data_IF_804903267198
#
_entry.id   IF_804903267198
#
_cell.length_a   1.000
_cell.length_b   1.000
_cell.length_c   1.000
_cell.angle_alpha   90.00
_cell.angle_beta   90.00
_cell.angle_gamma   90.00
#
_symmetry.space_group_name_H-M   'P 1'
#
loop_
_entity.id
_entity.type
_entity.pdbx_description
1 polymer ?
#
# COMPACT_ATOMS: atom_id res chain seq x y z
N UNK A 1 -13.47 -9.22 19.06
CA UNK A 1 -12.12 -8.21 18.19
C UNK A 1 -12.24 -8.34 17.09
N UNK A 2 -12.21 -7.76 16.00
CA UNK A 2 -11.76 -8.04 14.73
C UNK A 2 -10.14 -7.77 15.07
N UNK A 3 -9.40 -8.59 14.50
CA UNK A 3 -7.95 -8.43 14.28
C UNK A 3 -7.69 -7.98 13.01
N UNK A 4 -6.25 -7.80 12.01
CA UNK A 4 -5.89 -7.61 11.44
C UNK A 4 -5.60 -8.52 10.30
N UNK A 5 -6.83 -8.14 9.42
CA UNK A 5 -7.06 -9.01 8.00
C UNK A 5 -5.67 -8.62 7.15
N UNK A 6 -4.72 -9.88 6.70
CA UNK A 6 -3.51 -9.59 5.98
C UNK A 6 -4.32 -10.63 4.79
N UNK A 7 -3.88 -9.97 3.82
CA UNK A 7 -4.43 -10.68 2.10
C UNK A 7 -2.85 -10.48 1.24
N UNK A 8 -2.28 -11.57 0.63
CA UNK A 8 -1.67 -11.19 -0.08
C UNK A 8 -1.66 -11.69 -1.52
N UNK A 9 -1.35 -10.72 -2.68
CA UNK A 9 -1.74 -10.86 -4.11
C UNK A 9 -0.16 -11.36 -5.02
N UNK A 10 -0.51 -12.78 -5.17
CA UNK A 10 1.07 -13.21 -5.87
C UNK A 10 0.54 -12.82 -7.34
N UNK A 11 1.56 -12.06 -7.72
CA UNK A 11 1.23 -11.65 -9.14
C UNK A 11 1.87 -12.84 -10.41
N UNK A 12 1.33 -12.54 -11.67
CA UNK A 12 2.13 -13.39 -12.85
C UNK A 12 3.09 -13.26 -13.36
N UNK A 13 3.74 -11.53 -13.18
CA UNK A 13 4.55 -11.08 -13.50
C UNK A 13 5.65 -10.46 -12.63
N UNK A 14 6.71 -10.19 -12.94
CA UNK A 14 7.68 -10.11 -12.09
C UNK A 14 8.34 -8.47 -12.19
N UNK A 15 8.10 -7.70 -13.10
CA UNK A 15 8.62 -6.20 -13.70
C UNK A 15 7.98 -4.90 -12.38
N UNK A 16 8.65 -4.38 -11.80
CA UNK A 16 8.12 -3.42 -11.36
C UNK A 16 7.03 -2.45 -11.76
N UNK A 17 6.72 -2.39 -12.57
CA UNK A 17 5.45 -1.75 -13.45
C UNK A 17 3.88 -2.34 -13.39
N UNK A 18 4.29 -3.74 -13.48
CA UNK A 18 3.12 -4.59 -13.10
C UNK A 18 2.10 -4.81 -11.40
N UNK A 19 3.66 -4.96 -10.61
CA UNK A 19 3.37 -4.38 -9.63
C UNK A 19 2.75 -3.25 -9.06
N UNK A 20 3.52 -2.23 -9.22
CA UNK A 20 2.85 -0.75 -9.20
C UNK A 20 1.55 -0.54 -9.85
N UNK A 21 1.16 -1.17 -10.84
CA UNK A 21 -0.45 -0.91 -11.57
C UNK A 21 -1.00 -1.70 -10.40
N UNK A 22 -0.62 -3.18 -10.21
CA UNK A 22 -1.53 -3.96 -8.95
C UNK A 22 -1.77 -3.18 -7.99
N UNK A 23 -1.06 -2.25 -7.53
CA UNK A 23 -1.11 -1.21 -5.84
C UNK A 23 -2.05 -0.25 -6.41
N UNK A 24 -2.33 0.28 -7.36
CA UNK A 24 -2.98 1.12 -7.81
C UNK A 24 -4.11 1.11 -7.94
N UNK A 25 -4.69 0.01 -8.66
CA UNK A 25 -5.73 -0.71 -8.81
C UNK A 25 -6.33 -1.35 -7.46
N UNK A 26 -5.62 -1.83 -6.15
CA UNK A 26 -6.02 -2.05 -5.03
C UNK A 26 -6.54 -0.71 -4.06
N UNK A 27 -5.78 0.19 -4.61
CA UNK A 27 -5.82 1.76 -4.10
C UNK A 27 -7.17 1.99 -4.08
N UNK A 28 -6.99 1.90 -5.91
CA UNK A 28 -9.07 2.54 -6.18
C UNK A 28 -10.23 1.68 -5.28
N UNK A 29 -9.95 0.59 -5.91
CA UNK A 29 -10.71 -0.04 -4.83
C UNK A 29 -11.49 -0.10 -3.74
N UNK A 30 -10.49 -0.11 -2.71
CA UNK A 30 -10.40 0.46 -0.94
C UNK A 30 -11.13 1.87 -1.12
N UNK A 31 -10.66 3.05 -1.97
CA UNK A 31 -11.27 4.19 -2.20
C UNK A 31 -12.54 4.17 -2.34
N UNK A 32 -12.65 3.71 -3.54
CA UNK A 32 -14.29 3.25 -4.05
C UNK A 32 -15.27 2.56 -3.36
N UNK A 33 -15.02 2.21 -2.08
CA UNK A 33 -15.59 1.64 -1.19
C UNK A 33 -15.84 2.68 0.14
N UNK A 34 -14.60 3.93 -0.04
CA UNK A 34 -15.43 4.75 1.04
C UNK A 34 -13.99 4.50 2.18
N UNK A 35 -12.91 4.17 1.99
CA UNK A 35 -11.99 3.38 3.23
C UNK A 35 -10.66 4.51 2.82
N UNK A 36 -10.21 4.83 4.10
CA UNK A 36 -8.79 5.42 3.79
C UNK A 36 -7.62 4.72 3.46
N UNK A 37 -7.15 4.78 3.08
CA UNK A 37 -5.34 4.03 2.28
C UNK A 37 -4.28 4.78 2.71
N UNK A 38 -3.67 3.73 3.18
CA UNK A 38 -2.34 4.11 3.32
C UNK A 38 -1.33 3.10 2.67
N UNK A 39 -0.05 3.85 1.93
CA UNK A 39 0.24 3.18 1.06
C UNK A 39 2.01 3.32 1.48
N UNK A 40 2.56 1.83 1.97
CA UNK A 40 4.12 2.46 2.31
C UNK A 40 5.33 1.44 1.09
N UNK A 41 5.69 2.55 0.89
CA UNK A 41 7.13 1.92 0.07
C UNK A 41 7.91 1.61 0.79
N UNK A 42 8.86 1.12 -0.12
CA UNK A 42 10.48 0.75 0.60
C UNK A 42 11.32 1.77 0.33
N UNK A 43 10.84 2.61 -0.06
CA UNK A 43 12.11 4.29 -0.40
C UNK A 43 11.81 5.73 -1.31
N UNK A 44 11.81 6.34 -0.33
CA UNK A 44 11.58 7.85 -1.87
C UNK A 44 11.70 7.67 -2.80
N UNK A 45 12.18 6.85 -3.67
CA UNK A 45 11.97 6.80 -4.78
C UNK A 45 10.76 6.31 -5.58
N UNK A 46 10.32 5.62 -4.51
CA UNK A 46 8.97 4.48 -5.02
C UNK A 46 8.12 5.17 -4.52
N UNK A 47 8.05 5.63 -3.82
CA UNK A 47 6.98 6.88 -3.46
C UNK A 47 6.96 7.98 -4.68
N UNK A 48 7.88 8.03 -5.03
CA UNK A 48 7.45 9.24 -6.31
C UNK A 48 6.66 8.12 -7.60
N UNK A 49 6.96 6.92 -8.01
CA UNK A 49 6.91 5.91 -8.63
C UNK A 49 5.44 6.01 -8.54
N UNK A 50 4.90 5.55 -7.35
CA UNK A 50 3.32 5.17 -7.00
C UNK A 50 2.97 6.51 -7.37
N UNK A 51 2.80 7.60 -6.68
CA UNK A 51 2.38 8.80 -6.88
C UNK A 51 2.01 9.51 -8.29
N UNK A 52 3.20 9.02 -9.46
CA UNK A 52 3.47 9.58 -10.92
C UNK A 52 2.33 8.39 -11.17
N UNK A 53 2.59 7.27 -11.06
CA UNK A 53 1.74 5.69 -11.93
C UNK A 53 -0.06 6.38 -11.19
N UNK A 54 -0.36 6.97 -10.11
CA UNK A 54 -1.75 6.95 -9.60
C UNK A 54 -2.56 8.07 -10.82
N UNK A 55 -1.58 9.03 -11.20
CA UNK A 55 -2.23 9.71 -11.92
C UNK A 55 -2.88 9.19 -13.28
N UNK A 56 -2.02 8.19 -13.46
CA UNK A 56 -1.69 8.14 -14.78
C UNK A 56 -2.24 6.00 -15.25
N UNK A 57 -2.64 5.53 -14.19
CA UNK A 57 -2.63 4.06 -14.20
C UNK A 57 -3.85 3.89 -15.06
N UNK A 58 -4.83 4.75 -14.96
CA UNK A 58 -6.48 4.24 -15.80
C UNK A 58 -7.09 5.85 -15.75
N UNK A 59 -7.12 5.81 -17.37
CA UNK A 59 -7.27 6.96 -18.19
C UNK A 59 -9.51 7.35 -17.44
N UNK A 60 -9.90 6.13 -16.85
CA UNK A 60 -12.05 6.74 -16.55
C UNK A 60 -11.30 6.78 -15.01
N UNK A 61 -9.83 6.99 -14.30
CA UNK A 61 -10.37 6.75 -12.97
C UNK A 61 -9.36 8.22 -12.06
N UNK A 62 -10.01 8.63 -11.48
CA UNK A 62 -9.24 9.44 -10.52
C UNK A 62 -9.31 9.31 -8.87
N UNK A 63 -8.05 9.01 -8.40
CA UNK A 63 -8.14 8.49 -7.02
C UNK A 63 -7.56 9.92 -6.24
N UNK A 64 -7.84 10.61 -5.38
CA UNK A 64 -7.05 11.67 -4.91
C UNK A 64 -6.27 11.14 -3.89
N UNK A 65 -4.88 11.39 -4.13
CA UNK A 65 -3.88 11.08 -3.49
C UNK A 65 -3.01 12.18 -2.91
N UNK A 66 -1.90 12.27 -1.89
CA UNK A 66 -1.36 13.06 -1.85
C UNK A 66 0.47 11.92 -0.99
N UNK A 67 1.40 12.47 -1.03
CA UNK A 67 2.96 11.86 -0.34
C UNK A 67 2.38 12.66 1.06
N UNK A 68 2.85 11.69 1.82
CA UNK A 68 2.96 12.10 3.28
C UNK A 68 4.23 12.21 3.29
N UNK A 69 5.53 12.93 4.71
CA UNK A 69 4.30 13.58 5.27
C UNK A 69 4.11 15.07 4.41
N UNK A 70 3.07 15.92 5.10
CA UNK A 70 2.37 16.73 4.08
C UNK A 70 2.05 18.05 5.49
N UNK A 71 1.20 18.78 4.76
CA UNK A 71 -0.03 19.82 5.70
C UNK A 71 -0.73 18.71 6.30
N UNK A 72 -1.05 18.76 7.62
CA UNK A 72 -2.55 17.87 8.46
C UNK A 72 -3.75 18.22 7.73
N UNK A 73 -4.30 19.03 7.23
CA UNK A 73 -5.69 19.79 6.35
C UNK A 73 -5.74 19.00 5.88
N UNK A 74 -4.64 19.04 4.86
CA UNK A 74 -4.21 18.10 3.30
C UNK A 74 -4.32 16.67 3.29
N UNK A 75 -3.38 16.39 4.76
CA UNK A 75 -3.69 15.08 4.75
C UNK A 75 -5.16 14.05 5.46
N UNK A 76 -5.46 15.12 6.30
CA UNK A 76 -7.09 14.46 6.60
C UNK A 76 -8.00 14.55 5.49
N UNK A 77 -8.14 15.53 4.57
CA UNK A 77 -9.08 16.22 3.17
C UNK A 77 -8.53 14.57 2.17
N UNK A 78 -7.53 14.15 2.60
CA UNK A 78 -6.53 13.76 1.04
C UNK A 78 -7.18 11.91 1.57
N UNK A 79 -7.94 11.02 1.22
CA UNK A 79 -8.47 9.77 1.27
C UNK A 79 -7.28 8.79 1.27
N UNK A 80 -6.11 8.98 0.49
CA UNK A 80 -4.65 8.08 0.14
C UNK A 80 -3.60 8.67 0.20
N UNK A 81 -2.68 8.06 1.12
CA UNK A 81 -1.67 8.88 1.45
C UNK A 81 -0.47 7.78 1.10
N UNK A 82 0.67 7.94 0.19
CA UNK A 82 1.71 7.60 0.29
C UNK A 82 3.05 7.72 0.65
N UNK A 83 4.05 7.21 1.53
CA UNK A 83 4.88 7.35 2.67
C UNK A 83 6.28 6.17 2.34
N UNK A 84 7.15 6.03 2.41
CA UNK A 84 8.54 5.79 2.76
C UNK A 84 8.26 5.33 4.30
N UNK A 85 8.10 6.24 4.80
CA UNK A 85 8.19 6.37 6.59
C UNK A 85 6.62 5.83 7.38
N UNK A 86 6.46 6.63 8.24
CA UNK A 86 5.26 6.42 9.65
C UNK A 86 4.29 7.10 8.28
N UNK A 87 3.01 7.06 8.76
CA UNK A 87 1.61 6.63 8.20
C UNK A 87 0.89 7.92 9.55
N UNK A 88 -0.05 8.51 9.08
CA UNK A 88 -0.70 9.60 10.35
C UNK A 88 -1.86 8.69 10.55
N UNK A 89 -2.50 8.62 11.71
CA UNK A 89 -3.69 7.91 12.87
C UNK A 89 -4.74 7.94 11.47
N UNK A 90 -4.99 9.11 10.96
CA UNK A 90 -6.29 9.03 10.17
C UNK A 90 -6.06 8.00 9.05
N UNK A 91 -5.97 7.23 8.77
CA UNK A 91 -5.66 6.62 7.43
C UNK A 91 -5.20 5.39 8.06
N UNK A 92 -6.23 4.50 9.14
CA UNK A 92 -5.84 2.99 9.07
C UNK A 92 -6.99 1.85 8.84
N UNK A 93 -7.53 2.33 7.33
CA UNK A 93 -8.76 1.65 7.26
C UNK A 93 -7.59 0.04 6.71
N UNK A 94 -6.85 0.96 5.51
CA UNK A 94 -6.34 -0.19 4.52
C UNK A 94 -4.65 0.39 4.56
N UNK A 95 -3.58 -0.52 4.71
CA UNK A 95 -2.45 -0.40 4.23
C UNK A 95 -2.14 -1.06 2.98
N UNK A 96 -1.71 -0.83 2.21
CA UNK A 96 -0.37 -1.78 1.30
C UNK A 96 0.63 -1.72 1.32
N UNK A 97 1.26 -2.43 1.47
CA UNK A 97 2.81 -2.30 2.21
C UNK A 97 3.46 -2.98 0.77
N UNK A 98 4.63 -1.75 0.67
CA UNK A 98 5.24 -2.35 -0.51
C UNK A 98 6.84 -2.53 0.09
N UNK A 99 7.02 -2.51 1.32
CA UNK A 99 8.36 -1.89 2.11
C UNK A 99 8.91 -3.59 2.26
N UNK A 100 9.80 -3.97 3.07
CA UNK A 100 10.63 -5.20 2.95
C UNK A 100 10.35 -6.45 4.18
N UNK A 101 9.70 -5.45 5.31
CA UNK A 101 9.29 -5.55 6.26
C UNK A 101 8.09 -5.79 6.86
N UNK A 102 7.50 -6.95 7.74
CA UNK A 102 6.34 -6.09 8.70
C UNK A 102 6.21 -5.56 9.06
N UNK A 103 5.08 -4.15 8.95
CA UNK A 103 4.97 -3.03 9.68
C UNK A 103 5.19 -3.56 11.36
N UNK A 104 5.82 -2.15 11.96
CA UNK A 104 5.82 -2.61 13.30
C UNK A 104 4.55 -2.28 13.70
N UNK A 105 3.76 -1.48 13.34
CA UNK A 105 2.10 -0.63 13.58
C UNK A 105 1.08 -1.73 12.87
N UNK A 106 1.38 -2.78 12.35
CA UNK A 106 0.18 -3.38 11.28
C UNK A 106 -0.87 -3.78 12.22
N UNK A 107 -0.88 -3.96 13.32
CA UNK A 107 -2.25 -4.18 14.06
C UNK A 107 -2.95 -3.21 14.18
N UNK A 108 -2.71 -1.37 13.98
CA UNK A 108 -3.15 -0.47 13.88
C UNK A 108 -4.09 -0.35 12.89
N UNK A 109 -3.94 -1.17 11.50
CA UNK A 109 -4.82 -1.25 10.29
C UNK A 109 -5.86 -2.21 10.41
N UNK A 110 -6.93 -2.07 9.82
CA UNK A 110 -7.85 -2.98 9.70
C UNK A 110 -7.86 -3.98 8.46
N UNK A 111 -7.14 -3.41 7.62
CA UNK A 111 -6.51 -4.76 6.34
C UNK A 111 -4.93 -4.43 6.12
N UNK A 112 -4.33 -5.46 5.36
CA UNK A 112 -3.02 -4.96 4.67
C UNK A 112 -3.06 -5.92 3.60
N UNK A 113 -2.75 -5.30 3.25
CA UNK A 113 -2.60 -6.24 1.26
C UNK A 113 -1.15 -6.03 1.12
N UNK A 114 -0.47 -7.23 1.05
CA UNK A 114 0.78 -7.43 0.45
C UNK A 114 0.73 -7.73 -1.18
N UNK A 115 2.24 -6.64 -2.39
CA UNK A 115 1.93 -7.45 -3.24
C UNK A 115 3.19 -8.16 -3.54
N UNK A 116 2.96 -9.28 -4.28
CA UNK A 116 4.27 -10.41 -4.09
C UNK A 116 4.27 -10.37 -5.84
N UNK A 117 5.79 -9.59 -6.27
CA UNK A 117 5.93 -10.14 -7.67
C UNK A 117 6.41 -11.32 -8.09
N UNK A 118 6.32 -11.99 -9.22
CA UNK A 118 6.17 -13.40 -9.43
C UNK A 118 7.59 -14.40 -9.12
N UNK A 119 8.53 -13.70 -9.02
CA UNK A 119 10.15 -14.14 -8.68
C UNK A 119 10.52 -14.76 -7.47
N UNK A 120 11.24 -15.48 -7.34
CA UNK A 120 11.75 -16.75 -6.41
C UNK A 120 12.05 -15.89 -5.10
N UNK A 121 12.89 -15.09 -5.08
CA UNK A 121 12.88 -14.15 -4.05
C UNK A 121 12.09 -13.13 -3.68
N UNK A 122 11.36 -12.59 -4.14
CA UNK A 122 10.01 -11.88 -4.08
C UNK A 122 9.04 -12.94 -3.26
N UNK A 123 8.74 -13.99 -3.67
CA UNK A 123 8.08 -14.74 -3.11
C UNK A 123 8.96 -15.45 -1.31
N UNK A 124 10.00 -15.86 -1.53
CA UNK A 124 10.62 -16.03 -0.47
C UNK A 124 10.68 -15.15 0.80
N UNK A 125 10.77 -13.44 0.26
CA UNK A 125 10.25 -12.25 1.46
C UNK A 125 9.30 -12.60 1.28
N UNK A 126 8.00 -12.59 1.01
CA UNK A 126 6.85 -12.81 1.32
C UNK A 126 6.28 -13.81 2.47
N UNK A 127 7.42 -15.03 1.84
CA UNK A 127 7.10 -15.97 3.20
C UNK A 127 7.02 -15.68 4.71
N UNK A 128 8.08 -14.89 4.79
CA UNK A 128 9.04 -14.43 6.03
C UNK A 128 8.07 -13.44 6.60
N UNK A 129 7.74 -12.28 5.69
CA UNK A 129 6.32 -11.73 6.16
C UNK A 129 4.99 -12.20 7.01
N UNK A 130 4.63 -13.05 6.18
CA UNK A 130 3.81 -13.89 6.52
C UNK A 130 3.67 -14.65 7.72
N UNK A 131 4.69 -14.76 7.97
CA UNK A 131 5.04 -15.53 9.41
C UNK A 131 5.24 -14.61 10.09
N UNK A 132 5.85 -13.16 10.06
CA UNK A 132 6.05 -12.49 10.89
C UNK A 132 4.36 -11.10 11.47
N UNK A 133 3.37 -11.92 10.68
CA UNK A 133 2.18 -10.96 10.83
C UNK A 133 1.34 -12.36 11.76
N UNK A 134 1.55 -13.72 11.95
CA UNK A 134 0.75 -14.80 12.65
C UNK A 134 1.71 -14.65 14.22
N UNK A 135 2.44 -13.77 14.00
CA UNK A 135 3.52 -13.79 15.74
C UNK A 135 2.80 -12.72 16.74
#
# INVERSE_FOLDING_TARGET
MAGTKVDFYVLAAADQRSRLTTVCRLVEKAYEQGLRVAVRTSAPAETVEVDELMWTFSDRSFVPHGVWPADPDFATATPVLISSGALPDSHRDVLVNLGADVPADFTTFSRICEVVASDEDAKRRARLRWRGYKE
#
